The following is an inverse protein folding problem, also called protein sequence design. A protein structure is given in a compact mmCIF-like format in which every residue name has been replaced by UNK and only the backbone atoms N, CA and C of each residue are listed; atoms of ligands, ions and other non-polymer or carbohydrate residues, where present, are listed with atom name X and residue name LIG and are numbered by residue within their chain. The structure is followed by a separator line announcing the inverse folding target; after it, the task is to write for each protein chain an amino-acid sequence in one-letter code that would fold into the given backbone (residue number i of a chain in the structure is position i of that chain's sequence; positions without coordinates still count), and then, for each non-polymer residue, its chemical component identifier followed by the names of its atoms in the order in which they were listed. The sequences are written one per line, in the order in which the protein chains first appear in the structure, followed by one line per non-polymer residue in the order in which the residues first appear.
data_IF_219426732190
#
_entry.id   IF_219426732190
#
_cell.length_a   1.000
_cell.length_b   1.000
_cell.length_c   1.000
_cell.angle_alpha   90.00
_cell.angle_beta   90.00
_cell.angle_gamma   90.00
#
_symmetry.space_group_name_H-M   'P 1'
#
loop_
_entity.id
_entity.type
_entity.pdbx_description
1 polymer ?
#
# COMPACT_ATOMS: atom_id res chain seq x y z
N UNK A 1 -39.60 17.87 -31.81
CA UNK A 1 -39.35 17.23 -30.24
C UNK A 1 -38.46 18.13 -29.33
N UNK A 2 -39.07 18.67 -28.27
CA UNK A 2 -38.74 19.69 -27.80
C UNK A 2 -37.53 19.50 -26.52
N UNK A 3 -36.45 19.98 -27.03
CA UNK A 3 -35.64 19.08 -25.64
C UNK A 3 -35.75 19.96 -24.25
N UNK A 4 -36.24 20.96 -23.94
CA UNK A 4 -36.27 21.15 -23.10
C UNK A 4 -37.61 21.00 -22.04
N UNK A 5 -38.75 20.52 -23.04
CA UNK A 5 -39.35 19.72 -21.81
C UNK A 5 -39.12 18.30 -21.39
N UNK A 6 -37.73 17.99 -22.07
CA UNK A 6 -37.60 16.46 -21.25
C UNK A 6 -36.38 16.83 -19.96
N UNK A 7 -35.97 18.11 -20.08
CA UNK A 7 -35.24 18.85 -18.75
C UNK A 7 -36.34 19.19 -17.58
N UNK A 8 -37.16 19.92 -18.15
CA UNK A 8 -38.08 19.98 -17.22
C UNK A 8 -38.79 18.90 -16.01
N UNK A 9 -39.02 17.62 -17.07
CA UNK A 9 -39.77 16.29 -16.52
C UNK A 9 -38.91 15.90 -15.32
N UNK A 10 -37.34 15.85 -15.78
CA UNK A 10 -36.28 15.50 -14.49
C UNK A 10 -36.28 16.13 -13.13
N UNK A 11 -36.81 17.53 -13.60
CA UNK A 11 -37.02 18.26 -11.91
C UNK A 11 -37.87 17.97 -11.01
N UNK A 12 -38.94 16.77 -11.64
CA UNK A 12 -40.31 16.77 -10.87
C UNK A 12 -40.55 15.17 -9.84
N UNK A 13 -38.96 14.65 -10.04
CA UNK A 13 -38.94 13.19 -9.48
C UNK A 13 -38.35 13.88 -7.84
N UNK A 14 -39.39 13.82 -7.02
CA UNK A 14 -39.07 13.25 -5.37
C UNK A 14 -38.12 13.97 -4.45
N UNK A 15 -37.94 14.89 -3.98
CA UNK A 15 -36.72 15.25 -3.26
C UNK A 15 -36.55 14.23 -1.78
N UNK A 16 -37.77 13.12 -1.70
CA UNK A 16 -37.17 11.92 -0.78
C UNK A 16 -36.42 10.67 -1.20
N UNK A 17 -35.73 10.86 -2.52
CA UNK A 17 -35.34 9.99 -2.82
C UNK A 17 -33.47 10.50 -2.52
N UNK A 18 -33.40 11.47 -2.44
CA UNK A 18 -32.13 12.10 -2.19
C UNK A 18 -31.17 11.98 -1.25
N UNK A 19 -32.30 11.50 0.01
CA UNK A 19 -31.87 11.25 1.45
C UNK A 19 -30.84 10.08 1.83
N UNK A 20 -30.89 9.25 0.80
CA UNK A 20 -30.20 7.66 0.83
C UNK A 20 -28.90 7.76 0.63
N UNK A 21 -28.55 8.95 -0.47
CA UNK A 21 -27.11 8.87 -1.06
C UNK A 21 -26.09 10.28 -0.35
N UNK A 22 -26.53 10.44 0.54
CA UNK A 22 -25.80 12.15 1.05
C UNK A 22 -24.75 12.31 2.15
N UNK A 23 -23.95 11.23 1.92
CA UNK A 23 -22.75 11.01 3.02
C UNK A 23 -22.15 11.89 2.63
N UNK A 24 -21.12 11.96 0.88
CA UNK A 24 -20.58 12.98 0.75
C UNK A 24 -20.81 13.98 0.57
N UNK A 25 -21.96 15.02 -0.06
CA UNK A 25 -22.81 15.77 -0.06
C UNK A 25 -23.02 16.87 1.66
N UNK A 26 -23.34 16.14 2.70
CA UNK A 26 -23.23 16.55 4.18
C UNK A 26 -22.42 16.99 4.43
N UNK A 27 -21.58 15.96 4.23
CA UNK A 27 -19.77 16.58 4.59
C UNK A 27 -18.89 18.21 4.00
N UNK A 28 -19.36 17.88 2.76
CA UNK A 28 -18.90 19.13 1.79
C UNK A 28 -19.97 20.82 2.11
N UNK A 29 -21.43 20.66 2.40
CA UNK A 29 -22.42 21.24 2.56
C UNK A 29 -22.48 21.84 4.00
N UNK A 30 -21.53 21.15 5.06
CA UNK A 30 -21.45 21.80 6.47
C UNK A 30 -19.91 22.52 6.54
N UNK A 31 -19.15 22.84 5.33
CA UNK A 31 -17.92 23.33 5.27
C UNK A 31 -18.00 24.87 4.35
N UNK A 32 -19.29 25.36 4.82
CA UNK A 32 -19.40 26.63 4.70
C UNK A 32 -18.38 28.21 5.11
N UNK A 33 -17.57 28.39 4.13
CA UNK A 33 -16.92 30.25 3.91
C UNK A 33 -15.34 30.02 4.87
N UNK A 34 -14.20 29.56 4.15
CA UNK A 34 -13.12 30.42 3.73
C UNK A 34 -12.20 30.46 5.13
N UNK A 35 -12.43 29.86 6.40
CA UNK A 35 -11.60 30.39 7.49
C UNK A 35 -11.09 28.88 8.03
N UNK A 36 -11.61 27.58 7.45
CA UNK A 36 -10.92 26.42 8.19
C UNK A 36 -10.26 25.86 7.43
N UNK A 37 -9.19 26.25 6.57
CA UNK A 37 -8.59 25.77 5.74
C UNK A 37 -6.94 25.26 6.28
N UNK A 38 -6.60 25.56 7.40
CA UNK A 38 -5.56 25.06 8.51
C UNK A 38 -5.80 24.36 9.17
N UNK A 39 -7.01 23.50 9.66
CA UNK A 39 -7.20 22.42 10.32
C UNK A 39 -7.60 21.08 10.14
N UNK A 40 -8.10 20.80 8.84
CA UNK A 40 -8.51 19.67 8.24
C UNK A 40 -7.02 18.87 7.82
N UNK A 41 -5.57 19.24 7.72
CA UNK A 41 -4.69 18.62 7.35
C UNK A 41 -3.99 17.71 8.38
N UNK A 42 -4.28 17.55 9.68
CA UNK A 42 -3.59 17.28 10.72
C UNK A 42 -4.75 16.42 12.14
N UNK A 43 -6.20 16.43 11.94
CA UNK A 43 -7.07 15.67 12.59
C UNK A 43 -7.33 14.44 12.74
N UNK A 44 -6.73 13.79 13.29
CA UNK A 44 -7.26 12.06 13.54
C UNK A 44 -8.64 11.92 13.83
N UNK A 45 -9.05 12.98 14.39
CA UNK A 45 -10.61 12.93 15.33
C UNK A 45 -11.91 12.43 14.38
N UNK A 46 -11.96 12.30 13.05
CA UNK A 46 -12.75 12.39 12.23
C UNK A 46 -12.95 11.09 11.45
N UNK A 47 -12.07 10.23 11.45
CA UNK A 47 -11.73 9.24 10.85
C UNK A 47 -12.23 7.99 11.96
N UNK A 48 -12.41 8.04 12.70
CA UNK A 48 -12.79 7.34 13.56
C UNK A 48 -13.98 6.45 13.47
N UNK A 49 -15.24 7.41 13.17
CA UNK A 49 -16.65 7.37 12.66
C UNK A 49 -16.59 6.78 11.26
N UNK A 50 -15.83 7.16 10.41
CA UNK A 50 -16.10 6.36 9.24
C UNK A 50 -15.46 4.86 9.66
N UNK A 51 -14.87 4.31 10.47
CA UNK A 51 -14.68 2.89 10.18
C UNK A 51 -15.39 2.23 10.99
N UNK A 52 -16.41 3.04 11.88
CA UNK A 52 -17.59 2.45 12.72
C UNK A 52 -18.85 2.26 11.77
N UNK A 53 -18.87 3.33 10.30
CA UNK A 53 -19.91 3.39 9.70
C UNK A 53 -19.64 1.83 8.56
N UNK A 54 -18.76 1.38 8.44
CA UNK A 54 -18.08 0.50 7.08
C UNK A 54 -18.96 -0.65 7.60
N UNK A 55 -18.98 -0.99 8.71
CA UNK A 55 -19.50 -2.41 9.24
C UNK A 55 -21.40 -2.89 8.34
N UNK A 56 -21.46 -1.61 8.11
CA UNK A 56 -23.33 -1.85 8.30
C UNK A 56 -24.42 -2.71 7.34
N UNK A 57 -23.33 -2.80 6.24
CA UNK A 57 -23.42 -3.56 4.94
C UNK A 57 -22.61 -4.18 4.41
N UNK A 58 -21.95 -5.21 4.62
CA UNK A 58 -20.33 -5.89 3.99
C UNK A 58 -20.30 -7.27 4.03
N UNK A 59 -20.30 -7.82 3.12
CA UNK A 59 -19.52 -9.29 2.65
C UNK A 59 -18.24 -9.18 3.32
N UNK A 60 -17.98 -8.77 4.29
CA UNK A 60 -16.40 -9.31 4.89
C UNK A 60 -17.08 -9.01 6.59
N UNK A 61 -16.15 -9.95 7.21
CA UNK A 61 -16.54 -9.88 8.94
C UNK A 61 -15.72 -8.75 9.26
N UNK A 62 -15.86 -8.44 10.54
CA UNK A 62 -15.19 -7.47 11.06
C UNK A 62 -13.81 -8.35 12.06
N UNK A 63 -13.83 -9.69 11.90
CA UNK A 63 -12.60 -10.14 12.33
C UNK A 63 -11.29 -10.22 10.98
N UNK A 64 -11.94 -10.48 10.05
CA UNK A 64 -11.51 -10.49 8.31
C UNK A 64 -10.83 -8.56 8.46
N UNK A 65 -11.66 -7.61 9.14
CA UNK A 65 -10.89 -6.74 8.14
C UNK A 65 -9.98 -5.97 9.49
N UNK A 66 -10.11 -6.23 11.00
CA UNK A 66 -9.14 -6.03 11.74
C UNK A 66 -7.93 -6.72 11.45
N UNK A 67 -7.94 -7.85 10.81
CA UNK A 67 -6.61 -8.23 10.44
C UNK A 67 -6.10 -8.29 9.46
N UNK A 68 -6.85 -7.67 8.41
CA UNK A 68 -6.50 -6.87 7.12
C UNK A 68 -5.75 -5.50 7.38
N UNK A 69 -5.90 -4.67 8.45
CA UNK A 69 -5.39 -3.48 9.36
C UNK A 69 -4.03 -4.14 10.02
N UNK A 70 -4.76 -4.77 10.64
CA UNK A 70 -3.49 -5.21 11.55
C UNK A 70 -2.02 -5.50 11.19
N UNK A 71 -2.25 -6.32 9.95
CA UNK A 71 -1.44 -6.68 8.50
C UNK A 71 -0.61 -5.50 8.12
N UNK A 72 -1.29 -4.67 7.60
CA UNK A 72 -1.22 -3.14 6.79
C UNK A 72 -0.30 -2.49 7.98
N UNK A 73 -0.82 -1.96 9.66
CA UNK A 73 -0.12 -1.53 10.32
C UNK A 73 2.03 -2.56 10.57
N UNK A 74 1.30 -3.70 10.81
CA UNK A 74 2.72 -4.16 10.95
C UNK A 74 3.81 -3.82 9.96
N UNK A 75 3.48 -4.27 8.34
CA UNK A 75 4.28 -3.32 7.26
C UNK A 75 4.55 -1.77 7.61
N UNK A 76 3.68 -0.74 7.77
CA UNK A 76 4.26 0.48 8.00
C UNK A 76 4.66 0.49 9.27
N UNK A 77 4.84 -0.13 10.22
CA UNK A 77 5.52 -0.14 11.74
C UNK A 77 6.44 -0.18 11.22
N UNK A 78 7.11 -1.16 10.35
CA UNK A 78 8.63 -1.85 9.66
C UNK A 78 8.90 -0.54 8.95
N UNK A 79 8.44 -0.31 8.24
CA UNK A 79 8.78 0.81 7.27
C UNK A 79 9.33 2.04 7.86
N UNK A 80 8.13 2.33 8.90
CA UNK A 80 8.30 3.50 9.70
C UNK A 80 9.76 3.27 10.21
N UNK A 81 10.40 2.13 11.25
CA UNK A 81 11.57 1.77 11.72
C UNK A 81 12.71 2.20 10.73
N UNK A 82 12.70 1.32 9.78
CA UNK A 82 13.40 1.68 8.62
C UNK A 82 13.93 3.07 8.28
N UNK A 83 12.95 4.03 8.01
CA UNK A 83 13.10 5.23 7.26
C UNK A 83 13.67 6.09 8.69
N UNK A 84 13.81 5.85 9.88
CA UNK A 84 13.64 6.31 11.12
C UNK A 84 15.39 6.03 11.24
N UNK A 85 15.50 4.75 10.86
CA UNK A 85 17.46 4.22 10.85
C UNK A 85 17.79 5.17 9.81
N UNK A 86 17.41 5.00 8.48
CA UNK A 86 17.80 5.67 7.32
C UNK A 86 17.93 7.65 7.79
N UNK A 87 17.40 7.70 8.11
CA UNK A 87 17.46 9.54 8.81
C UNK A 87 18.93 9.83 9.98
N UNK A 88 18.69 8.57 10.94
CA UNK A 88 19.95 8.45 12.01
C UNK A 88 21.19 8.30 11.57
N UNK A 89 21.49 7.58 9.93
CA UNK A 89 22.75 7.32 9.43
C UNK A 89 23.22 8.46 9.13
N UNK A 90 24.69 8.45 9.22
CA UNK A 90 25.85 9.33 8.59
C UNK A 90 25.64 9.07 7.28
N UNK A 91 25.31 7.93 6.47
CA UNK A 91 25.20 8.10 4.79
C UNK A 91 23.62 9.12 4.86
N UNK A 92 22.60 9.20 5.34
CA UNK A 92 21.55 10.18 4.80
C UNK A 92 22.04 11.38 5.49
N UNK A 93 23.02 11.78 6.43
CA UNK A 93 23.72 12.82 6.73
C UNK A 93 24.62 13.65 5.44
N UNK A 94 24.91 12.67 4.61
CA UNK A 94 26.06 12.76 3.44
C UNK A 94 25.11 12.79 2.38
N UNK A 95 24.22 13.09 2.34
CA UNK A 95 23.06 12.40 1.29
C UNK A 95 22.85 14.07 0.58
N UNK A 96 22.14 14.20 -0.79
CA UNK A 96 22.37 15.82 -1.24
C UNK A 96 20.74 15.99 -0.49
N UNK A 97 20.51 17.28 -0.59
CA UNK A 97 19.18 17.83 0.34
C UNK A 97 18.25 17.54 -0.76
N UNK A 98 17.81 16.87 -1.67
CA UNK A 98 17.17 16.48 -2.80
C UNK A 98 16.72 15.00 -2.47
N UNK A 99 17.73 14.33 -2.43
CA UNK A 99 17.18 12.48 -1.47
C UNK A 99 16.37 13.38 -0.42
N UNK A 100 17.72 13.41 0.98
CA UNK A 100 16.85 14.07 1.77
C UNK A 100 15.23 14.78 2.23
N UNK A 101 15.25 15.35 1.45
CA UNK A 101 13.41 16.04 1.23
C UNK A 101 12.90 14.59 0.82
N UNK A 102 13.22 13.82 0.00
CA UNK A 102 12.58 12.89 -0.59
C UNK A 102 11.94 11.70 0.36
N UNK A 103 13.23 11.33 1.08
CA UNK A 103 12.71 10.26 2.21
C UNK A 103 12.14 11.13 3.58
N UNK A 104 12.33 12.43 3.64
CA UNK A 104 11.78 12.91 4.97
C UNK A 104 10.22 12.80 4.67
N UNK A 105 9.69 13.09 3.36
CA UNK A 105 8.32 13.04 3.12
C UNK A 105 7.96 11.85 2.97
N UNK A 106 8.39 10.75 2.86
CA UNK A 106 8.24 8.97 2.47
C UNK A 106 8.27 8.80 4.26
N UNK A 107 9.15 8.87 4.90
CA UNK A 107 8.66 8.84 6.50
C UNK A 107 7.52 9.43 7.03
N UNK A 108 7.31 11.02 6.57
CA UNK A 108 6.30 11.60 7.15
C UNK A 108 4.45 10.90 6.35
N UNK A 109 4.40 10.17 5.04
CA UNK A 109 3.54 9.05 5.13
C UNK A 109 3.51 8.27 5.52
N UNK A 110 4.66 7.34 5.83
CA UNK A 110 4.35 6.26 6.57
C UNK A 110 4.33 6.48 8.11
N UNK A 111 4.36 7.32 9.00
CA UNK A 111 3.99 8.45 9.77
C UNK A 111 2.62 8.60 10.45
N UNK A 112 2.33 9.01 9.13
CA UNK A 112 0.54 9.34 8.70
C UNK A 112 -0.23 7.93 8.65
N UNK A 113 0.38 6.73 7.96
CA UNK A 113 -0.34 5.49 7.55
C UNK A 113 0.11 4.73 9.10
N UNK A 114 0.59 4.37 9.98
CA UNK A 114 0.80 4.31 11.56
C UNK A 114 -0.30 4.95 11.99
N UNK A 115 -0.31 5.48 12.11
CA UNK A 115 -1.22 6.56 13.23
C UNK A 115 -2.82 6.43 12.52
N UNK A 116 -2.79 6.69 10.91
CA UNK A 116 -4.43 6.14 10.86
C UNK A 116 -4.93 4.72 11.03
N UNK A 117 -3.92 3.71 10.90
CA UNK A 117 -4.31 2.65 11.03
C UNK A 117 -4.36 2.15 12.36
N UNK A 118 -3.47 2.56 13.28
CA UNK A 118 -3.58 2.18 14.90
C UNK A 118 -4.74 3.10 15.61
N UNK A 119 -5.39 4.06 14.80
CA UNK A 119 -6.78 4.87 15.35
C UNK A 119 -7.93 4.22 14.59
N UNK A 120 -7.89 3.38 13.32
CA UNK A 120 -9.27 2.45 12.85
C UNK A 120 -9.02 1.41 13.59
N UNK A 121 -7.79 0.52 13.98
CA UNK A 121 -7.77 -0.72 15.02
C UNK A 121 -8.14 -0.53 16.04
N UNK A 122 -8.02 0.67 16.91
CA UNK A 122 -8.45 1.01 18.08
C UNK A 122 -10.06 1.18 18.05
N UNK A 123 -10.68 2.10 16.91
CA UNK A 123 -12.19 2.21 16.70
C UNK A 123 -12.82 1.29 16.19
N UNK A 124 -12.14 -0.02 15.74
CA UNK A 124 -12.71 -1.35 15.96
C UNK A 124 -12.62 -1.94 17.57
N UNK A 125 -12.43 -1.51 18.48
CA UNK A 125 -11.88 -2.36 19.69
C UNK A 125 -11.09 -3.10 19.60
N UNK A 126 -9.88 -3.22 19.33
CA UNK A 126 -8.79 -3.98 18.80
C UNK A 126 -7.74 -3.24 19.06
N UNK A 127 -7.00 -3.51 19.81
CA UNK A 127 -5.36 -3.50 20.05
C UNK A 127 -4.91 -3.42 18.58
N UNK A 128 -4.08 -2.35 18.55
CA UNK A 128 -3.19 -2.17 17.46
C UNK A 128 -1.65 -3.50 17.68
N UNK A 129 -1.05 -3.86 16.55
CA UNK A 129 0.26 -4.47 16.66
C UNK A 129 1.48 -3.78 17.03
N UNK A 130 2.57 -4.10 17.46
CA UNK A 130 3.23 -2.86 17.92
C UNK A 130 4.71 -3.58 18.36
N UNK A 131 5.90 -3.39 18.52
CA UNK A 131 7.13 -3.89 18.52
C UNK A 131 7.64 -4.34 17.15
N UNK A 132 7.03 -3.88 16.25
CA UNK A 132 7.44 -4.45 14.45
C UNK A 132 8.67 -3.38 14.48
N UNK A 133 9.47 -3.93 13.95
CA UNK A 133 11.39 -3.42 13.67
C UNK A 133 12.16 -3.75 12.50
N UNK A 134 12.54 -2.88 12.07
CA UNK A 134 13.57 -3.22 11.06
C UNK A 134 14.93 -3.74 11.84
N UNK A 135 15.66 -5.42 11.24
CA UNK A 135 16.24 -6.04 11.07
C UNK A 135 17.79 -5.04 11.61
N UNK A 136 18.20 -4.61 13.15
CA UNK A 136 19.54 -3.71 13.04
C UNK A 136 20.74 -4.42 12.59
N UNK A 137 20.93 -5.67 12.35
CA UNK A 137 22.13 -6.17 11.91
C UNK A 137 21.86 -6.50 10.59
N UNK A 138 20.93 -6.06 9.82
CA UNK A 138 20.65 -5.81 7.96
C UNK A 138 20.86 -4.17 7.53
N UNK A 139 20.60 -3.85 8.67
CA UNK A 139 20.36 -2.06 8.88
C UNK A 139 21.76 -1.93 8.80
N UNK A 140 23.27 -2.46 9.70
CA UNK A 140 24.10 -2.07 9.95
C UNK A 140 25.15 -2.50 8.50
N UNK A 141 24.83 -3.45 7.77
CA UNK A 141 25.05 -3.70 6.70
C UNK A 141 25.89 -2.77 5.66
N UNK A 142 24.80 -1.71 5.66
CA UNK A 142 23.98 -1.17 4.66
C UNK A 142 24.95 -0.12 4.58
N UNK A 143 26.27 -0.26 3.69
CA UNK A 143 27.28 0.32 3.19
C UNK A 143 26.95 1.74 2.18
N UNK A 144 26.26 2.11 1.64
CA UNK A 144 26.17 3.25 0.52
C UNK A 144 24.95 3.89 0.86
N UNK A 145 24.24 4.59 1.12
CA UNK A 145 22.85 5.27 0.71
C UNK A 145 22.11 5.34 -0.96
N UNK A 146 22.73 5.56 -1.85
CA UNK A 146 22.21 5.02 -3.12
C UNK A 146 22.65 4.13 -4.17
N UNK A 147 24.24 4.44 -4.10
CA UNK A 147 25.03 3.22 -4.97
C UNK A 147 25.20 2.06 -4.98
N UNK A 148 25.11 1.02 -5.77
CA UNK A 148 24.99 0.13 -4.95
C UNK A 148 23.93 -1.02 -5.22
N UNK A 149 23.90 -2.77 -4.97
CA UNK A 149 22.83 -3.61 -4.97
C UNK A 149 21.96 -3.13 -3.61
N UNK A 150 20.98 -3.79 -4.27
CA UNK A 150 19.63 -4.04 -2.90
C UNK A 150 20.14 -4.23 -1.53
N UNK A 151 21.54 -5.40 -1.51
CA UNK A 151 21.58 -5.81 -0.41
C UNK A 151 22.76 -4.54 0.17
N UNK A 152 23.32 -4.10 -0.21
CA UNK A 152 24.35 -2.80 0.15
C UNK A 152 23.75 -1.88 0.41
N UNK A 153 22.91 -1.23 -0.18
CA UNK A 153 22.13 -0.10 -0.06
C UNK A 153 21.24 0.67 0.63
N UNK A 154 21.22 1.76 0.97
CA UNK A 154 19.73 2.27 1.93
C UNK A 154 18.69 2.44 1.06
N UNK A 155 18.55 2.94 0.09
CA UNK A 155 17.90 3.34 -1.45
C UNK A 155 17.63 1.53 -1.84
N UNK A 156 18.38 0.92 -1.75
CA UNK A 156 18.13 -0.71 -2.04
C UNK A 156 17.21 -1.61 -1.50
N UNK A 157 17.43 -1.48 -0.20
CA UNK A 157 16.18 -2.16 0.41
C UNK A 157 14.91 -1.17 0.67
N UNK A 158 15.34 0.20 0.36
CA UNK A 158 14.29 0.89 0.41
C UNK A 158 12.99 0.58 -0.78
N UNK A 159 13.41 0.19 -2.22
CA UNK A 159 13.07 0.04 -3.18
C UNK A 159 12.10 -1.40 -3.13
N UNK A 160 12.80 -2.22 -1.80
CA UNK A 160 12.39 -3.85 -1.91
C UNK A 160 11.35 -3.39 -0.74
N UNK A 161 11.06 -3.01 -0.18
CA UNK A 161 10.35 -2.22 1.17
C UNK A 161 9.19 -2.17 0.48
N UNK A 162 8.79 -0.73 -0.34
CA UNK A 162 8.14 -0.03 -1.09
C UNK A 162 7.59 -1.54 -2.12
N UNK A 163 8.19 -1.70 -2.52
CA UNK A 163 7.83 -2.60 -3.90
C UNK A 163 6.57 -4.10 -2.92
N UNK A 164 7.04 -4.19 -1.47
CA UNK A 164 6.68 -5.22 -1.27
C UNK A 164 5.46 -4.78 -0.57
N UNK A 165 5.71 -3.68 -0.26
CA UNK A 165 3.99 -2.88 0.38
C UNK A 165 3.01 -2.50 -0.69
N UNK A 166 3.36 -2.55 -1.75
CA UNK A 166 2.38 -1.72 -3.05
C UNK A 166 1.67 -3.50 -3.26
N UNK A 167 2.67 -4.69 -3.54
CA UNK A 167 1.90 -5.73 -3.23
C UNK A 167 1.50 -6.48 -2.25
N UNK A 168 1.29 -6.15 -1.19
CA UNK A 168 0.94 -6.78 -0.01
C UNK A 168 -0.59 -5.86 0.26
N UNK A 169 -0.18 -4.74 -0.45
CA UNK A 169 -1.73 -4.07 -0.01
C UNK A 169 -3.08 -4.56 -1.03
N UNK A 170 -2.37 -4.71 -2.19
CA UNK A 170 -2.92 -5.35 -3.06
C UNK A 170 -3.31 -6.88 -2.91
N UNK A 171 -2.93 -7.86 -2.25
CA UNK A 171 -3.26 -8.49 -2.13
C UNK A 171 -4.19 -9.12 -1.16
N UNK A 172 -4.47 -8.35 -0.44
CA UNK A 172 -5.48 -8.31 0.61
C UNK A 172 -6.82 -7.14 0.26
N UNK A 173 -6.57 -6.35 -0.42
CA UNK A 173 -7.85 -5.36 -1.20
C UNK A 173 -9.04 -6.17 -1.46
N UNK A 174 -8.99 -7.36 -2.05
CA UNK A 174 -10.20 -8.24 -2.42
C UNK A 174 -11.19 -8.48 -1.06
N UNK A 175 -10.49 -8.65 0.42
CA UNK A 175 -11.07 -9.29 1.58
C UNK A 175 -11.84 -8.14 2.18
N UNK A 176 -11.24 -6.54 1.74
CA UNK A 176 -12.12 -5.24 2.14
C UNK A 176 -13.16 -5.52 1.23
N UNK A 177 -13.72 -5.69 0.36
CA UNK A 177 -14.43 -5.55 -0.56
C UNK A 177 -16.25 -5.59 -0.18
N UNK A 178 -16.98 -4.39 -0.10
CA UNK A 178 -18.18 -3.47 0.21
C UNK A 178 -18.15 -2.69 1.27
N UNK A 179 -16.68 -3.32 2.10
CA UNK A 179 -16.32 -1.93 3.38
C UNK A 179 -15.51 -0.72 2.65
N UNK A 180 -15.69 0.44 3.58
CA UNK A 180 -15.17 1.58 3.32
C UNK A 180 -13.86 1.68 3.50
N UNK A 181 -13.22 0.43 4.34
CA UNK A 181 -11.94 0.31 4.20
C UNK A 181 -11.28 0.12 3.17
N UNK A 182 -11.57 -0.81 1.96
CA UNK A 182 -11.27 -0.90 0.84
C UNK A 182 -10.69 0.94 0.17
N UNK A 183 -11.42 1.47 0.02
CA UNK A 183 -10.62 2.88 -0.52
C UNK A 183 -10.06 3.63 0.29
N UNK A 184 -9.76 3.09 1.65
CA UNK A 184 -8.59 3.89 2.37
C UNK A 184 -7.40 2.79 1.93
N UNK A 185 -7.68 1.49 1.74
CA UNK A 185 -6.79 0.79 1.74
C UNK A 185 -5.62 0.96 0.50
N UNK A 186 -7.07 1.54 -0.90
CA UNK A 186 -5.75 1.80 -2.13
C UNK A 186 -5.92 3.07 -1.96
N UNK A 187 -6.27 3.85 -1.06
CA UNK A 187 -5.49 5.51 -1.03
C UNK A 187 -3.95 4.95 -0.44
N UNK A 188 -3.68 4.46 0.48
CA UNK A 188 -2.59 4.10 0.89
C UNK A 188 -1.52 2.99 -0.21
N UNK A 189 -2.10 2.14 -0.80
CA UNK A 189 -1.14 1.58 -2.32
C UNK A 189 -0.77 2.53 -3.01
N UNK A 190 -1.67 3.36 -3.47
CA UNK A 190 -1.61 4.82 -4.27
C UNK A 190 -0.13 5.41 -4.07
N UNK A 191 0.13 5.82 -2.59
CA UNK A 191 0.95 6.32 -2.07
C UNK A 191 2.17 5.88 -2.01
N UNK A 192 2.26 4.52 -1.63
CA UNK A 192 3.40 3.23 -1.75
C UNK A 192 3.82 3.34 -3.25
N UNK A 193 2.90 2.80 -4.16
CA UNK A 193 3.25 3.02 -5.47
C UNK A 193 4.13 4.35 -6.24
N UNK A 194 3.96 5.59 -5.40
CA UNK A 194 4.31 6.72 -5.67
C UNK A 194 5.88 6.73 -4.79
N UNK A 195 6.19 6.15 -3.73
CA UNK A 195 7.31 5.86 -2.88
C UNK A 195 8.01 4.85 -3.97
N UNK A 196 7.82 3.95 -3.96
CA UNK A 196 8.16 3.20 -5.12
C UNK A 196 8.87 3.74 -6.03
N UNK A 197 7.91 3.77 -7.20
CA UNK A 197 8.37 5.12 -7.82
C UNK A 197 9.52 5.97 -8.03
N UNK A 198 9.39 6.76 -7.16
CA UNK A 198 10.56 7.83 -6.30
C UNK A 198 11.76 7.42 -6.38
N UNK A 199 12.16 6.08 -5.46
CA UNK A 199 13.01 5.31 -4.79
C UNK A 199 13.84 5.05 -5.98
N UNK A 200 13.10 4.19 -7.00
CA UNK A 200 13.62 3.79 -8.52
C UNK A 200 14.19 5.23 -9.06
N UNK A 201 13.84 5.79 -9.16
CA UNK A 201 14.43 7.19 -9.53
C UNK A 201 15.45 7.61 -8.92
N UNK A 202 15.17 7.44 -7.92
CA UNK A 202 16.57 8.18 -6.76
C UNK A 202 17.33 7.15 -7.13
N UNK A 203 17.23 6.30 -7.48
CA UNK A 203 18.58 5.15 -7.76
C UNK A 203 19.08 4.86 -9.09
N UNK A 204 17.98 5.84 -9.94
CA UNK A 204 18.78 6.15 -11.16
C UNK A 204 18.30 5.09 -12.42
N UNK A 205 17.18 4.44 -11.76
CA UNK A 205 16.23 3.49 -12.50
C UNK A 205 14.78 4.15 -13.23
N UNK A 206 14.24 3.60 -14.29
CA UNK A 206 12.77 3.67 -14.30
C UNK A 206 11.86 3.97 -13.44
N UNK A 207 10.77 4.78 -13.76
CA UNK A 207 10.02 4.88 -12.25
C UNK A 207 8.75 3.78 -12.27
N UNK A 208 9.06 2.77 -13.28
CA UNK A 208 7.73 1.53 -13.26
C UNK A 208 9.17 -0.01 -13.29
N UNK A 209 8.12 -0.99 -12.68
CA UNK A 209 9.40 -2.40 -12.71
C UNK A 209 9.66 -2.50 -13.93
N UNK A 210 11.13 -2.61 -14.11
CA UNK A 210 11.94 -3.02 -15.11
C UNK A 210 12.81 -4.59 -15.05
N UNK A 211 12.31 -5.64 -15.93
CA UNK A 211 13.08 -6.75 -15.93
C UNK A 211 14.62 -6.38 -16.17
N UNK A 212 15.46 -5.78 -16.66
CA UNK A 212 16.85 -5.53 -16.27
C UNK A 212 17.12 -4.19 -15.27
N UNK A 213 16.60 -3.72 -14.44
CA UNK A 213 16.93 -3.84 -12.88
C UNK A 213 17.49 -4.82 -12.07
N UNK A 214 18.33 -4.46 -11.04
CA UNK A 214 19.10 -4.78 -9.91
C UNK A 214 18.48 -6.05 -9.40
N UNK A 215 16.86 -5.64 -9.28
CA UNK A 215 15.94 -6.64 -8.02
C UNK A 215 15.05 -7.28 -9.45
N UNK A 216 15.19 -7.08 -10.24
CA UNK A 216 14.27 -8.08 -11.08
C UNK A 216 14.36 -9.66 -10.90
N UNK A 217 15.44 -9.76 -10.38
CA UNK A 217 15.26 -11.57 -10.27
C UNK A 217 15.11 -11.80 -8.69
N UNK A 218 14.79 -10.55 -8.04
CA UNK A 218 14.42 -11.00 -6.77
C UNK A 218 13.06 -11.64 -6.36
N UNK A 219 13.10 -12.19 -5.16
CA UNK A 219 11.91 -13.07 -4.94
C UNK A 219 10.34 -12.53 -4.71
N UNK A 220 10.60 -10.84 -4.52
CA UNK A 220 9.57 -9.95 -4.73
C UNK A 220 9.08 -9.71 -5.62
N UNK A 221 9.80 -10.25 -6.90
CA UNK A 221 9.11 -9.95 -8.15
C UNK A 221 9.26 -11.00 -9.17
N UNK A 222 9.17 -12.49 -8.30
CA UNK A 222 9.88 -13.76 -8.90
C UNK A 222 8.56 -15.11 -8.08
N UNK A 223 8.64 -15.85 -8.80
CA UNK A 223 7.55 -16.93 -8.14
C UNK A 223 8.03 -17.68 -7.55
N UNK A 224 7.93 -18.34 -6.18
CA UNK A 224 7.89 -19.26 -5.04
C UNK A 224 7.98 -18.94 -3.98
N UNK A 225 7.21 -18.96 -3.09
CA UNK A 225 7.45 -19.39 -2.09
C UNK A 225 7.37 -20.93 -1.91
N UNK A 226 8.68 -21.84 -1.60
CA UNK A 226 8.76 -23.28 -1.33
C UNK A 226 7.65 -23.71 0.19
N UNK A 227 6.78 -24.49 -0.45
CA UNK A 227 5.81 -24.98 0.87
C UNK A 227 6.90 -25.92 1.97
N UNK A 228 6.81 -24.83 3.52
CA UNK A 228 7.60 -25.34 4.80
C UNK A 228 8.32 -23.91 4.90
N UNK A 229 8.18 -22.53 4.33
CA UNK A 229 8.80 -22.02 5.21
C UNK A 229 7.88 -21.33 5.99
N UNK A 230 8.84 -21.35 7.36
CA UNK A 230 8.51 -20.29 8.81
C UNK A 230 8.09 -19.28 8.68
N UNK A 231 7.27 -18.09 8.26
CA UNK A 231 7.37 -16.49 8.19
C UNK A 231 7.53 -16.15 8.76
N UNK A 232 8.65 -15.15 9.18
CA UNK A 232 8.55 -14.15 10.29
C UNK A 232 7.77 -13.56 10.88
N UNK A 233 7.33 -13.26 12.04
CA UNK A 233 6.39 -13.10 12.61
C UNK A 233 6.22 -11.35 12.71
N UNK A 234 5.19 -10.54 12.03
CA UNK A 234 5.12 -9.34 12.52
C UNK A 234 4.52 -8.82 14.17
N UNK A 235 4.15 -10.46 15.16
CA UNK A 235 3.50 -10.63 16.23
C UNK A 235 1.78 -11.19 15.70
N UNK A 236 1.68 -11.56 14.36
CA UNK A 236 0.63 -11.50 13.74
C UNK A 236 0.26 -12.97 13.21
N UNK A 237 -0.82 -13.88 13.83
CA UNK A 237 -1.40 -14.71 13.18
C UNK A 237 -0.95 -15.05 11.83
N UNK A 238 -0.62 -16.16 11.11
CA UNK A 238 -0.29 -15.91 9.54
C UNK A 238 -0.82 -17.12 9.00
N UNK A 239 -2.01 -17.10 8.05
CA UNK A 239 -2.78 -18.13 7.60
C UNK A 239 -1.46 -18.85 6.61
N UNK A 240 -1.94 -20.30 6.58
CA UNK A 240 -0.92 -20.86 5.83
C UNK A 240 -1.01 -21.08 4.56
N UNK A 241 0.19 -20.88 3.44
CA UNK A 241 0.30 -20.92 2.07
C UNK A 241 -0.97 -21.84 1.63
N UNK A 242 -1.87 -21.51 1.00
CA UNK A 242 -3.34 -21.94 -0.04
C UNK A 242 -3.26 -22.59 -0.99
N UNK A 243 -2.13 -21.09 -1.86
CA UNK A 243 -2.68 -21.56 -2.82
C UNK A 243 -0.81 -20.92 -3.88
N UNK A 244 -0.49 -20.57 -4.65
CA UNK A 244 0.72 -19.99 -5.15
C UNK A 244 -0.11 -18.55 -6.04
N UNK A 245 0.60 -17.37 -5.31
CA UNK A 245 0.21 -16.26 -6.18
C UNK A 245 0.74 -16.26 -7.87
N UNK A 246 0.14 -15.29 -8.78
CA UNK A 246 0.58 -15.00 -9.59
C UNK A 246 1.79 -14.43 -9.80
N UNK A 247 3.00 -14.86 -10.36
CA UNK A 247 3.72 -14.64 -10.74
C UNK A 247 4.00 -13.29 -12.04
N UNK A 248 4.95 -12.35 -12.10
CA UNK A 248 5.08 -11.84 -12.83
C UNK A 248 5.35 -12.49 -14.60
N UNK A 249 4.49 -12.63 -15.03
CA UNK A 249 3.97 -13.18 -16.35
C UNK A 249 2.82 -12.90 -16.61
N UNK A 250 1.84 -12.56 -15.79
CA UNK A 250 0.65 -12.48 -15.83
C UNK A 250 0.51 -11.54 -17.75
N UNK A 251 -0.30 -12.90 -18.47
CA UNK A 251 -0.10 -11.88 -20.24
C UNK A 251 -1.84 -11.80 -20.04
N UNK A 252 -2.91 -12.55 -19.06
CA UNK A 252 -4.54 -12.04 -19.63
C UNK A 252 -4.87 -11.32 -18.40
N UNK A 253 -6.19 -10.20 -18.42
CA UNK A 253 -6.28 -9.97 -17.62
C UNK A 253 -7.82 -10.20 -18.01
N UNK A 254 -9.18 -10.28 -17.48
CA UNK A 254 -10.71 -10.53 -17.34
C UNK A 254 -11.00 -11.42 -18.48
N UNK A 255 -9.95 -12.37 -19.02
CA UNK A 255 -9.99 -13.66 -19.84
C UNK A 255 -9.62 -13.05 -20.78
N UNK A 256 -9.09 -11.61 -21.14
CA UNK A 256 -8.30 -11.30 -22.29
C UNK A 256 -7.04 -11.34 -22.41
N UNK A 257 -6.07 -12.03 -23.41
CA UNK A 257 -4.82 -12.24 -23.47
C UNK A 257 -4.59 -11.28 -24.08
N UNK A 258 -3.68 -10.20 -23.85
CA UNK A 258 -2.89 -9.28 -24.07
C UNK A 258 -2.16 -8.80 -24.82
N UNK A 259 -1.34 -10.18 -25.19
CA UNK A 259 -0.12 -10.68 -26.74
C UNK A 259 -0.71 -10.71 -27.39
N UNK A 260 -2.16 -10.91 -27.57
CA UNK A 260 -2.91 -11.26 -29.15
C UNK A 260 -3.96 -10.61 -28.80
N UNK A 261 -5.18 -10.62 -28.11
CA UNK A 261 -6.19 -9.87 -27.81
C UNK A 261 -6.60 -8.67 -27.83
N UNK A 262 -5.37 -7.41 -27.58
CA UNK A 262 -5.27 -6.12 -27.88
C UNK A 262 -4.27 -5.88 -29.19
N UNK A 263 -4.26 -7.18 -29.87
CA UNK A 263 -3.26 -6.85 -31.25
C UNK A 263 -1.71 -7.23 -31.26
N UNK A 264 -0.91 -7.75 -31.88
CA UNK A 264 0.96 -8.04 -31.26
C UNK A 264 1.60 -7.09 -31.02
N UNK A 265 1.42 -6.50 -30.40
CA UNK A 265 1.96 -4.84 -30.13
C UNK A 265 2.85 -4.86 -28.86
N UNK A 266 2.39 -6.22 -28.09
CA UNK A 266 2.73 -5.87 -26.55
C UNK A 266 3.11 -7.65 -26.39
N UNK A 267 4.69 -7.50 -25.71
CA UNK A 267 5.51 -8.92 -25.73
C UNK A 267 4.70 -9.27 -24.37
N UNK A 268 4.92 -10.38 -23.77
CA UNK A 268 5.05 -10.91 -22.36
C UNK A 268 5.52 -10.22 -21.18
N UNK A 269 6.72 -9.84 -22.14
CA UNK A 269 7.16 -8.66 -20.59
C UNK A 269 6.33 -7.30 -20.45
N UNK A 270 6.05 -6.89 -21.39
CA UNK A 270 5.29 -5.77 -21.45
C UNK A 270 3.64 -6.23 -20.82
N UNK A 271 3.00 -7.13 -21.05
CA UNK A 271 1.82 -7.37 -20.31
C UNK A 271 2.24 -7.77 -18.98
N UNK A 272 3.24 -8.65 -18.63
CA UNK A 272 3.35 -8.96 -17.19
C UNK A 272 3.61 -7.56 -16.30
N UNK A 273 4.35 -6.83 -16.78
CA UNK A 273 4.92 -5.60 -15.95
C UNK A 273 3.77 -4.71 -15.71
N UNK A 274 2.83 -4.76 -16.42
CA UNK A 274 1.19 -3.70 -16.22
C UNK A 274 0.69 -3.95 -15.73
N UNK A 275 0.32 -5.11 -14.83
CA UNK A 275 -0.26 -5.64 -13.64
C UNK A 275 0.35 -5.75 -12.16
N UNK A 276 1.55 -5.72 -11.57
CA UNK A 276 2.23 -6.01 -10.73
C UNK A 276 1.90 -7.05 -9.60
N UNK A 277 2.25 -7.65 -9.92
CA UNK A 277 1.26 -8.97 -9.19
C UNK A 277 0.93 -8.90 -7.44
N UNK A 278 0.11 -9.42 -6.65
CA UNK A 278 0.27 -9.28 -5.38
C UNK A 278 1.25 -10.85 -4.72
N UNK A 279 0.97 -10.04 -3.45
CA UNK A 279 2.02 -11.40 -2.84
C UNK A 279 0.82 -11.78 -1.44
N UNK A 280 0.39 -13.26 -1.32
CA UNK A 280 -0.16 -13.15 -0.16
C UNK A 280 0.72 -13.02 0.77
N UNK A 281 0.02 -13.18 2.06
CA UNK A 281 0.67 -12.51 3.69
C UNK A 281 1.83 -13.87 4.06
N UNK A 282 1.71 -14.96 3.68
CA UNK A 282 2.91 -15.87 3.91
C UNK A 282 3.89 -15.43 3.29
N UNK A 283 3.86 -15.10 1.97
CA UNK A 283 4.48 -14.89 0.82
C UNK A 283 5.76 -13.83 1.46
N UNK A 284 5.13 -12.32 1.72
CA UNK A 284 5.58 -11.07 2.24
C UNK A 284 6.62 -11.73 3.27
N UNK A 285 5.79 -12.54 4.53
CA UNK A 285 6.64 -12.70 5.88
C UNK A 285 7.52 -14.16 5.34
N UNK A 286 7.89 -14.42 4.59
CA UNK A 286 9.45 -15.13 3.82
C UNK A 286 10.21 -15.23 3.93
N UNK A 287 11.40 -15.62 4.57
CA UNK A 287 12.85 -15.14 4.44
C UNK A 287 13.28 -14.83 3.91
N UNK A 288 13.13 -15.45 2.34
CA UNK A 288 13.43 -14.92 1.08
C UNK A 288 12.56 -13.19 0.46
N UNK A 289 11.96 -12.92 1.70
CA UNK A 289 10.96 -11.39 1.03
C UNK A 289 11.50 -11.03 2.39
N UNK A 290 10.46 -9.54 3.06
CA UNK A 290 10.95 -8.72 3.96
C UNK A 290 10.69 -9.91 5.60
N UNK A 291 10.25 -11.28 5.48
CA UNK A 291 10.51 -11.55 6.36
C UNK A 291 11.94 -11.83 6.74
N UNK A 292 13.03 -11.56 6.20
CA UNK A 292 14.91 -12.02 6.55
C UNK A 292 15.10 -10.17 7.04
N UNK A 293 14.35 -9.37 7.06
CA UNK A 293 14.22 -7.94 7.46
C UNK A 293 13.63 -7.77 8.95
N UNK A 294 12.70 -8.57 9.08
CA UNK A 294 12.46 -8.25 10.46
C UNK A 294 13.40 -8.53 11.84
N UNK A 295 13.22 -7.64 12.61
CA UNK A 295 14.03 -7.29 13.61
C UNK A 295 13.45 -8.17 14.71
N UNK A 296 14.08 -8.73 15.84
CA UNK A 296 13.64 -9.30 17.25
C UNK A 296 13.85 -8.23 17.99
#
# INVERSE_FOLDING_TARGET
MDLFKIIDQLAEVDADVLGRFDSRRAIFGSLGTAAKRSALAATPLFLGALFQKAYAGTTGTTATAVEVLQYALALELFEQDFYKKVQASALYTAASSTDKAAIDQIKKHEDSHVTLLQGAIRGMSATPVSGVTFRSTVFASLVTFKTGTAATSQLGIAQLLEDTGVRAYKGRAGELLGTDLLTVALQIHSVEARHAAKIRVMRGQLAWVNPADDLASHPVYTSGVTTGSNPGQFGLVVPAYTTASPTENNTTQSAVPITTGLGTTYTASDAAAAFDEYLQVAEVLDNSRAGSLIGA
#
